data_IF_274663839460
#
_entry.id   IF_274663839460
#
_cell.length_a   1.000
_cell.length_b   1.000
_cell.length_c   1.000
_cell.angle_alpha   90.00
_cell.angle_beta   90.00
_cell.angle_gamma   90.00
#
_symmetry.space_group_name_H-M   'P 1'
#
loop_
_entity.id
_entity.type
_entity.pdbx_description
1 polymer ?
#
# COMPACT_ATOMS: atom_id res chain seq x y z
N UNK A 1 -1.14 16.64 -11.99
CA UNK A 1 -1.55 15.83 -10.32
C UNK A 1 -0.84 16.83 -9.48
N UNK A 2 -0.85 17.91 -8.93
CA UNK A 2 -0.26 18.82 -7.66
C UNK A 2 -0.39 17.98 -6.71
N UNK A 3 0.56 16.85 -6.60
CA UNK A 3 0.42 16.23 -4.66
C UNK A 3 1.00 17.50 -3.91
N UNK A 4 -0.05 17.67 -2.87
CA UNK A 4 -0.17 18.40 -1.55
C UNK A 4 1.23 17.50 -0.49
N UNK A 5 2.01 18.16 -0.15
CA UNK A 5 2.90 18.24 0.57
C UNK A 5 2.82 16.89 1.68
N UNK A 6 1.88 17.48 2.14
CA UNK A 6 1.48 16.66 3.34
C UNK A 6 1.34 15.02 3.06
N UNK A 7 0.63 14.54 1.98
CA UNK A 7 0.21 13.21 1.56
C UNK A 7 1.78 12.67 1.17
N UNK A 8 2.97 13.31 0.48
CA UNK A 8 3.87 12.69 0.37
C UNK A 8 4.92 12.28 1.35
N UNK A 9 4.80 13.60 2.45
CA UNK A 9 5.44 13.22 3.75
C UNK A 9 4.41 11.67 4.59
N UNK A 10 3.06 11.53 4.01
CA UNK A 10 2.85 10.40 4.72
C UNK A 10 3.89 9.11 4.26
N UNK A 11 3.92 8.81 2.70
CA UNK A 11 4.32 8.01 2.32
C UNK A 11 5.59 7.97 2.53
N UNK A 12 6.23 9.19 2.75
CA UNK A 12 7.91 8.89 3.00
C UNK A 12 7.91 8.49 4.49
N UNK A 13 7.10 8.76 5.78
CA UNK A 13 7.27 8.43 6.72
C UNK A 13 6.19 6.85 6.85
N UNK A 14 5.69 6.17 6.29
CA UNK A 14 6.06 4.95 5.78
C UNK A 14 7.06 3.81 5.38
N UNK A 15 7.42 4.85 4.33
CA UNK A 15 8.94 4.12 3.71
C UNK A 15 9.97 4.02 4.51
N UNK A 16 9.93 4.98 6.01
CA UNK A 16 10.79 5.24 6.59
C UNK A 16 10.68 4.21 8.12
N UNK A 17 9.21 3.66 8.06
CA UNK A 17 9.16 2.39 9.40
C UNK A 17 10.33 1.19 9.31
N UNK A 18 10.34 0.75 7.77
CA UNK A 18 11.07 -0.58 7.43
C UNK A 18 12.06 -0.08 6.65
N UNK A 19 13.20 -0.79 6.50
CA UNK A 19 14.14 -0.56 5.09
C UNK A 19 13.62 -1.54 4.20
N UNK A 20 12.91 -2.41 4.65
CA UNK A 20 12.69 -3.31 4.01
C UNK A 20 11.10 -3.05 2.75
N UNK A 21 10.75 -1.69 3.10
CA UNK A 21 9.45 -1.52 2.29
C UNK A 21 10.58 -0.59 0.84
N UNK A 22 9.62 -0.99 0.31
CA UNK A 22 10.44 -0.50 -1.22
C UNK A 22 9.65 0.46 -1.94
N UNK A 23 8.05 0.54 -1.44
CA UNK A 23 7.39 1.40 -1.97
C UNK A 23 6.03 1.56 -1.31
N UNK A 24 5.97 2.62 -0.72
CA UNK A 24 4.32 2.73 -0.11
C UNK A 24 3.21 4.21 -1.06
N UNK A 25 2.15 3.83 -1.26
CA UNK A 25 1.17 4.90 -1.94
C UNK A 25 -0.03 4.74 -1.79
N UNK A 26 -0.70 6.00 -1.71
CA UNK A 26 -2.19 6.02 -1.73
C UNK A 26 -3.34 6.63 -2.29
N UNK A 27 -4.29 5.75 -2.64
CA UNK A 27 -4.90 5.09 -3.43
C UNK A 27 -6.63 5.64 -3.55
N UNK A 28 -6.99 6.81 -3.82
CA UNK A 28 -8.51 7.29 -3.15
C UNK A 28 -9.32 7.04 -5.22
N UNK A 29 -10.56 6.51 -5.40
CA UNK A 29 -11.19 6.39 -6.26
C UNK A 29 -10.86 6.05 -7.20
N UNK A 30 -9.45 4.91 -6.97
CA UNK A 30 -8.87 3.86 -7.96
C UNK A 30 -7.52 4.52 -8.41
N UNK A 31 -7.59 5.63 -8.51
CA UNK A 31 -5.95 6.34 -8.67
C UNK A 31 -5.33 6.34 -7.65
N UNK A 32 -4.17 6.28 -7.79
CA UNK A 32 -3.23 6.70 -7.71
C UNK A 32 -2.38 8.33 -6.69
N UNK A 33 -2.83 9.12 -5.73
CA UNK A 33 -2.93 10.01 -5.61
C UNK A 33 -1.38 10.90 -4.87
N UNK A 34 -1.15 10.18 -4.05
CA UNK A 34 0.30 10.55 -3.67
C UNK A 34 0.84 8.93 -3.63
N UNK A 35 2.32 9.06 -3.39
CA UNK A 35 3.63 7.89 -3.01
C UNK A 35 5.04 8.28 -2.85
N UNK A 36 5.43 7.16 -2.23
CA UNK A 36 6.88 7.17 -1.80
C UNK A 36 7.50 6.15 -2.37
N UNK A 37 8.93 6.14 -3.12
CA UNK A 37 9.72 4.96 -3.48
C UNK A 37 11.20 5.20 -2.41
N UNK A 38 11.89 3.58 -2.16
CA UNK A 38 12.64 3.45 -1.72
C UNK A 38 13.91 4.34 -2.94
N UNK A 39 14.96 5.18 -2.59
CA UNK A 39 15.55 5.75 -4.14
C UNK A 39 16.54 4.42 -4.74
N UNK A 40 17.23 3.58 -3.60
CA UNK A 40 17.87 2.35 -4.08
C UNK A 40 17.07 0.93 -4.17
N UNK A 41 16.41 1.25 -4.23
CA UNK A 41 15.02 -0.54 -4.76
C UNK A 41 14.63 0.05 -6.57
N UNK A 42 15.35 -0.45 -6.73
CA UNK A 42 15.52 -1.05 -8.22
C UNK A 42 13.81 -1.26 -8.70
N UNK A 43 12.84 -0.81 -9.33
CA UNK A 43 11.68 -1.10 -9.89
C UNK A 43 11.53 -2.47 -10.33
N UNK A 44 10.96 -3.02 -9.95
CA UNK A 44 10.53 -4.31 -10.15
C UNK A 44 9.34 -4.46 -11.64
N UNK A 45 8.58 -3.19 -11.72
CA UNK A 45 7.90 -3.01 -13.05
C UNK A 45 8.34 -1.95 -13.75
N UNK A 46 7.68 -1.91 -14.75
CA UNK A 46 7.83 -0.61 -15.63
C UNK A 46 7.01 -0.11 -15.18
N UNK A 47 6.30 1.27 -15.80
CA UNK A 47 4.93 2.42 -15.14
C UNK A 47 3.84 1.83 -15.77
N UNK A 48 3.66 0.97 -17.13
CA UNK A 48 2.19 0.61 -17.48
C UNK A 48 1.88 -0.36 -16.34
N UNK A 49 3.06 -1.73 -16.10
CA UNK A 49 2.47 -2.58 -15.18
C UNK A 49 2.38 -2.29 -13.82
N UNK A 50 2.94 -1.04 -13.27
CA UNK A 50 3.02 -0.33 -12.30
C UNK A 50 1.39 -0.15 -12.27
N UNK A 51 1.52 0.59 -13.04
CA UNK A 51 -0.43 1.30 -12.79
C UNK A 51 -1.36 -0.16 -13.21
N UNK A 52 -1.23 -0.98 -13.97
CA UNK A 52 -1.99 -2.17 -13.71
C UNK A 52 -2.11 -2.52 -12.80
N UNK A 53 -0.97 -3.04 -12.02
CA UNK A 53 -0.55 -3.52 -11.23
C UNK A 53 -1.59 -2.87 -9.22
N UNK A 54 -1.79 -1.51 -9.49
CA UNK A 54 -2.45 -0.81 -8.63
C UNK A 54 -3.70 -0.61 -8.89
N UNK A 55 -4.12 -0.64 -10.51
CA UNK A 55 -5.48 -1.14 -10.47
C UNK A 55 -6.53 -2.44 -10.33
N UNK A 56 -5.64 -3.31 -10.36
CA UNK A 56 -5.95 -4.88 -10.36
C UNK A 56 -5.96 -4.83 -8.60
N UNK A 57 -4.63 -4.06 -7.43
CA UNK A 57 -4.70 -4.12 -6.18
C UNK A 57 -6.55 -3.49 -5.59
N UNK A 58 -7.62 -2.23 -6.38
CA UNK A 58 -8.23 -1.71 -6.02
C UNK A 58 -9.70 -2.29 -6.46
N UNK A 59 -9.31 -2.92 -7.97
CA UNK A 59 -10.81 -3.38 -7.87
C UNK A 59 -10.46 -4.64 -6.65
N UNK A 60 -9.81 -5.80 -7.02
CA UNK A 60 -9.87 -6.81 -5.60
C UNK A 60 -10.39 -5.95 -3.91
N UNK A 61 -9.24 -5.14 -3.77
CA UNK A 61 -10.02 -4.44 -2.66
C UNK A 61 -11.67 -4.27 -2.52
N UNK A 62 -12.19 -3.62 -3.63
CA UNK A 62 -13.79 -3.60 -3.82
C UNK A 62 -14.80 -4.84 -3.80
N UNK A 63 -14.18 -5.84 -3.85
CA UNK A 63 -14.39 -7.13 -3.56
C UNK A 63 -15.13 -7.99 -2.59
N UNK A 64 -14.01 -7.22 -1.82
CA UNK A 64 -13.83 -7.35 -0.27
C UNK A 64 -15.39 -6.72 0.86
N UNK A 65 -15.54 -5.88 -0.59
CA UNK A 65 -16.95 -4.84 0.35
C UNK A 65 -18.33 -6.31 0.42
N UNK A 66 -18.69 -7.18 -0.77
CA UNK A 66 -19.10 -8.50 -0.73
C UNK A 66 -19.32 -8.74 0.17
N UNK A 67 -18.63 -9.44 1.18
CA UNK A 67 -18.15 -9.89 2.17
C UNK A 67 -18.53 -9.67 3.68
N UNK A 68 -18.30 -8.66 3.62
CA UNK A 68 -18.32 -7.82 4.72
C UNK A 68 -19.50 -7.65 5.81
N UNK A 69 -20.73 -8.52 4.95
CA UNK A 69 -21.60 -8.92 6.19
C UNK A 69 -22.12 -10.22 6.63
N UNK A 70 -20.65 -10.93 6.18
CA UNK A 70 -20.88 -12.46 6.86
C UNK A 70 -19.60 -12.61 7.57
N UNK A 71 -18.34 -11.48 7.50
CA UNK A 71 -16.84 -11.73 7.56
C UNK A 71 -16.36 -10.50 8.49
N UNK A 72 -17.23 -9.70 8.23
CA UNK A 72 -16.44 -8.71 8.67
C UNK A 72 -15.78 -7.51 7.88
N UNK A 73 -15.35 -6.33 7.99
CA UNK A 73 -14.68 -5.40 7.33
C UNK A 73 -13.15 -5.66 7.08
N UNK A 74 -12.85 -5.96 6.13
CA UNK A 74 -11.19 -6.42 5.50
C UNK A 74 -10.22 -5.45 6.34
N UNK A 75 -9.51 -6.03 7.33
CA UNK A 75 -8.16 -4.83 7.48
C UNK A 75 -6.79 -4.78 6.85
N UNK A 76 -6.93 -5.36 6.13
CA UNK A 76 -5.83 -5.75 5.14
C UNK A 76 -5.88 -6.91 4.25
N UNK A 77 -4.73 -7.01 2.94
CA UNK A 77 -4.51 -8.00 2.37
C UNK A 77 -2.82 -8.01 1.90
N UNK A 78 -2.52 -9.32 2.12
CA UNK A 78 -1.14 -9.30 1.21
C UNK A 78 -1.13 -10.15 0.02
N UNK A 79 -0.30 -10.34 -0.61
CA UNK A 79 0.12 -11.31 -1.43
C UNK A 79 1.68 -11.53 -1.47
N UNK A 80 2.46 -12.71 -1.45
CA UNK A 80 3.79 -12.89 -1.44
C UNK A 80 3.81 -13.35 -3.09
N UNK A 81 4.78 -12.67 -3.74
CA UNK A 81 5.59 -13.53 -4.31
C UNK A 81 6.74 -14.01 -4.15
N UNK A 82 7.73 -14.43 -5.30
CA UNK A 82 8.97 -14.43 -4.41
C UNK A 82 10.02 -13.66 -4.29
N UNK A 83 9.57 -12.67 -5.45
CA UNK A 83 10.79 -11.33 -5.48
C UNK A 83 10.34 -9.69 -4.44
N UNK A 84 8.45 -10.31 -3.99
CA UNK A 84 8.36 -8.84 -3.42
C UNK A 84 6.75 -9.78 -2.51
N UNK A 85 6.67 -8.79 -1.54
CA UNK A 85 5.25 -8.55 -0.59
C UNK A 85 4.82 -7.46 -1.33
N UNK A 86 3.31 -7.98 -1.83
CA UNK A 86 2.53 -6.75 -2.11
C UNK A 86 1.01 -6.93 -1.01
N UNK A 87 1.55 -5.25 -0.34
CA UNK A 87 0.26 -5.57 1.32
C UNK A 87 -1.02 -4.09 0.59
N UNK A 88 -2.00 -4.49 1.05
CA UNK A 88 -2.82 -3.45 0.88
C UNK A 88 -3.21 -3.19 2.18
N UNK A 89 -3.69 -1.84 2.62
CA UNK A 89 -4.28 -1.56 3.97
C UNK A 89 -5.52 -0.70 3.76
N UNK A 90 -6.96 -1.01 4.02
CA UNK A 90 -8.03 -0.42 3.70
C UNK A 90 -7.94 0.55 5.04
N UNK A 91 -8.66 2.08 4.23
CA UNK A 91 -8.44 3.03 5.20
C UNK A 91 -10.30 3.92 5.09
N UNK A 92 -10.51 4.58 5.63
CA UNK A 92 -11.74 5.02 5.67
C UNK A 92 -12.51 5.78 4.36
N UNK A 93 -11.36 6.36 3.38
CA UNK A 93 -11.38 7.11 2.35
C UNK A 93 -10.67 6.25 1.23
N UNK A 94 -10.04 4.96 1.25
CA UNK A 94 -9.46 4.46 0.08
C UNK A 94 -8.39 3.35 0.89
N UNK A 95 -7.35 3.42 0.06
CA UNK A 95 -6.28 2.16 0.11
C UNK A 95 -4.93 2.69 0.45
N UNK A 96 -3.96 2.07 1.39
CA UNK A 96 -2.44 2.21 1.24
C UNK A 96 -1.95 0.92 0.66
N UNK A 97 -1.45 1.19 -0.34
CA UNK A 97 -0.77 0.43 -1.12
C UNK A 97 0.92 0.28 -0.74
N UNK A 98 1.61 -1.39 -0.40
CA UNK A 98 2.87 -1.39 0.32
C UNK A 98 3.59 -2.27 -0.54
N UNK A 99 4.89 -2.01 -1.13
CA UNK A 99 5.52 -3.17 -1.46
C UNK A 99 7.21 -3.50 -0.26
N UNK A 100 7.03 -4.52 -0.51
CA UNK A 100 8.42 -4.83 0.58
C UNK A 100 9.12 -5.80 0.08
N UNK A 101 10.39 -6.68 0.30
CA UNK A 101 11.52 -6.99 0.06
C UNK A 101 10.65 -8.58 0.45
N UNK A 102 10.82 -9.59 0.09
CA UNK A 102 9.96 -10.77 0.23
C UNK A 102 10.44 -11.81 1.69
N UNK A 103 11.44 -11.27 2.30
CA UNK A 103 11.97 -11.72 3.45
C UNK A 103 11.41 -10.51 4.69
N UNK A 104 10.53 -9.92 4.23
CA UNK A 104 10.30 -8.59 5.16
C UNK A 104 8.84 -9.76 5.94
N UNK A 105 9.16 -9.19 7.46
CA UNK A 105 7.92 -8.71 8.42
C UNK A 105 6.88 -8.39 8.73
N UNK A 106 5.99 -8.65 7.57
CA UNK A 106 4.54 -8.02 7.40
C UNK A 106 3.79 -7.49 8.43
N UNK A 107 3.59 -8.25 9.44
CA UNK A 107 2.84 -8.51 10.68
C UNK A 107 3.18 -7.11 11.55
N UNK A 108 4.61 -7.71 11.60
CA UNK A 108 5.35 -5.97 11.89
C UNK A 108 5.57 -4.65 11.34
N UNK A 109 5.63 -5.01 10.25
CA UNK A 109 5.54 -3.32 9.58
C UNK A 109 4.08 -2.88 9.57
N UNK A 110 2.67 -3.70 9.44
CA UNK A 110 0.99 -3.43 9.32
C UNK A 110 1.03 -2.64 10.74
N UNK A 111 1.63 -3.31 11.73
CA UNK A 111 1.72 -2.77 13.32
C UNK A 111 2.02 -1.64 13.43
N UNK A 112 3.30 -1.43 13.12
CA UNK A 112 3.76 -0.29 13.28
C UNK A 112 3.37 0.97 12.24
N UNK A 113 2.99 0.74 11.06
CA UNK A 113 2.19 1.28 10.46
C UNK A 113 0.89 1.82 10.94
N UNK A 114 0.01 0.91 11.81
CA UNK A 114 -1.05 1.22 12.37
C UNK A 114 -0.85 2.17 13.87
N UNK A 115 -0.20 1.84 14.09
CA UNK A 115 0.15 2.77 15.38
C UNK A 115 0.64 4.02 15.06
N UNK A 116 0.93 4.65 13.83
CA UNK A 116 1.07 5.75 13.31
C UNK A 116 -0.03 6.80 13.61
N UNK A 117 -1.17 6.49 14.16
CA UNK A 117 -2.13 7.31 14.40
C UNK A 117 -2.33 8.52 13.20
N UNK A 118 -2.39 7.83 12.27
CA UNK A 118 -2.52 8.77 11.12
C UNK A 118 -4.55 8.18 10.60
N UNK A 119 -4.31 9.60 10.23
CA UNK A 119 -6.20 9.68 10.02
C UNK A 119 -5.62 9.50 8.63
N UNK A 120 -5.87 8.59 8.49
CA UNK A 120 -5.85 7.99 7.03
C UNK A 120 -7.02 8.06 5.91
#
# INVERSE_FOLDING_TARGET
MVQSSRQIELCMQILNIDSAIRFAGRIKDRKLISFARRAHATPLLEEELSNMAHYQASIKASWEDMFNDALGKTNWMITSKEKVKLITLFLDDGLLIISTEPTSNHDTIIKNIQSLNIKL
#
